data_IF_680091193292
#
_entry.id   IF_680091193292
#
_cell.length_a   1.000
_cell.length_b   1.000
_cell.length_c   1.000
_cell.angle_alpha   90.00
_cell.angle_beta   90.00
_cell.angle_gamma   90.00
#
_symmetry.space_group_name_H-M   'P 1'
#
loop_
_entity.id
_entity.type
_entity.pdbx_description
1 polymer ?
#
# COMPACT_ATOMS: atom_id res chain seq x y z
N UNK A 1 -24.68 -8.98 37.35
CA UNK A 1 -23.41 -9.31 36.83
C UNK A 1 -22.98 -8.51 35.60
N UNK A 2 -22.66 -7.35 36.37
CA UNK A 2 -21.74 -6.92 34.98
C UNK A 2 -20.50 -6.81 34.06
N UNK A 3 -20.86 -7.68 33.12
CA UNK A 3 -19.90 -7.72 32.30
C UNK A 3 -19.73 -7.44 31.09
N UNK A 4 -20.57 -6.49 31.04
CA UNK A 4 -20.80 -5.03 30.10
C UNK A 4 -19.37 -4.26 29.75
N UNK A 5 -18.66 -4.06 30.44
CA UNK A 5 -18.48 -2.67 30.10
C UNK A 5 -16.99 -3.29 29.61
N UNK A 6 -16.23 -4.19 30.09
CA UNK A 6 -14.89 -4.56 29.65
C UNK A 6 -14.99 -5.43 28.52
N UNK A 7 -15.71 -5.75 27.81
CA UNK A 7 -15.71 -6.70 26.69
C UNK A 7 -16.10 -5.26 25.57
N UNK A 8 -16.70 -4.35 25.86
CA UNK A 8 -16.91 -2.97 25.23
C UNK A 8 -16.09 -2.27 24.59
N UNK A 9 -15.31 -2.39 25.60
CA UNK A 9 -13.48 -1.65 25.56
C UNK A 9 -12.42 -2.36 25.23
N UNK A 10 -12.47 -3.49 25.29
CA UNK A 10 -11.75 -4.44 24.42
C UNK A 10 -11.80 -4.62 23.25
N UNK A 11 -12.87 -4.74 22.64
CA UNK A 11 -13.53 -4.67 21.24
C UNK A 11 -12.98 -3.21 20.64
N UNK A 12 -12.98 -2.29 21.48
CA UNK A 12 -12.96 -0.80 20.70
C UNK A 12 -11.32 -0.76 20.63
N UNK A 13 -10.76 -1.08 21.59
CA UNK A 13 -9.31 -1.15 21.84
C UNK A 13 -8.65 -2.13 20.55
N UNK A 14 -9.21 -3.42 20.06
CA UNK A 14 -8.51 -4.34 19.02
C UNK A 14 -9.21 -3.10 17.37
N UNK A 15 -10.49 -2.73 17.65
CA UNK A 15 -10.76 -1.96 16.47
C UNK A 15 -9.80 -1.16 16.04
N UNK A 16 -9.40 -0.17 17.17
CA UNK A 16 -8.58 0.99 16.69
C UNK A 16 -7.06 0.68 16.11
N UNK A 17 -6.58 -0.14 16.95
CA UNK A 17 -4.93 -1.00 16.67
C UNK A 17 -5.63 -1.55 15.02
N UNK A 18 -6.34 -2.15 14.92
CA UNK A 18 -6.27 -2.45 13.80
C UNK A 18 -6.59 -1.35 12.71
N UNK A 19 -7.62 -0.55 12.80
CA UNK A 19 -7.11 0.40 11.50
C UNK A 19 -6.02 1.95 11.85
N UNK A 20 -5.64 1.71 13.12
CA UNK A 20 -4.64 2.29 12.88
C UNK A 20 -3.17 1.07 11.79
N UNK A 21 -2.95 0.35 12.44
CA UNK A 21 -2.12 -0.85 11.07
C UNK A 21 -2.21 -0.40 10.11
N UNK A 22 -3.38 -0.46 9.79
CA UNK A 22 -3.91 -0.68 8.38
C UNK A 22 -3.22 1.16 7.87
N UNK A 23 -3.91 2.08 8.52
CA UNK A 23 -3.61 3.09 7.83
C UNK A 23 -2.32 3.64 7.79
N UNK A 24 -1.00 3.05 9.15
CA UNK A 24 0.18 3.62 8.98
C UNK A 24 0.67 2.04 7.85
N UNK A 25 0.68 1.53 7.52
CA UNK A 25 0.98 0.46 6.16
C UNK A 25 0.29 1.08 5.09
N UNK A 26 -1.13 1.67 4.42
CA UNK A 26 -1.11 2.60 3.30
C UNK A 26 0.03 3.74 3.20
N UNK A 27 0.40 4.42 4.15
CA UNK A 27 0.98 5.92 4.53
C UNK A 27 2.15 5.44 3.75
N UNK A 28 2.63 4.31 4.55
CA UNK A 28 4.09 3.42 3.87
C UNK A 28 4.52 3.03 2.72
N UNK A 29 2.98 2.95 1.60
CA UNK A 29 3.30 2.61 0.44
C UNK A 29 2.57 3.43 -0.46
N UNK A 30 2.24 4.99 0.10
CA UNK A 30 2.15 5.89 -0.60
C UNK A 30 3.53 6.65 -0.82
N UNK A 31 4.25 7.09 0.47
CA UNK A 31 5.71 7.01 0.44
C UNK A 31 6.59 6.22 -0.92
N UNK A 32 6.19 5.33 -0.63
CA UNK A 32 7.00 3.71 -1.61
C UNK A 32 6.43 4.51 -2.88
N UNK A 33 5.66 4.41 -3.43
CA UNK A 33 4.96 4.37 -4.86
C UNK A 33 5.57 6.20 -5.10
N UNK A 34 5.40 7.11 -4.47
CA UNK A 34 5.93 8.58 -4.33
C UNK A 34 7.71 8.62 -4.83
N UNK A 35 8.35 7.96 -4.23
CA UNK A 35 9.52 7.57 -4.01
C UNK A 35 10.20 6.82 -5.90
N UNK A 36 9.28 5.55 -6.36
CA UNK A 36 9.45 5.26 -7.32
C UNK A 36 8.92 6.12 -8.37
N UNK A 37 7.70 6.89 -8.64
CA UNK A 37 7.57 7.69 -9.57
C UNK A 37 8.97 8.78 -9.98
N UNK A 38 9.57 9.13 -8.76
CA UNK A 38 10.73 9.85 -8.72
C UNK A 38 11.65 9.43 -9.47
N UNK A 39 11.95 8.53 -9.01
CA UNK A 39 13.37 7.63 -9.41
C UNK A 39 13.62 7.23 -10.83
N UNK A 40 11.83 7.01 -11.52
CA UNK A 40 11.25 6.73 -13.08
C UNK A 40 11.43 8.23 -13.91
N UNK A 41 11.25 9.08 -13.39
CA UNK A 41 11.08 10.23 -13.78
C UNK A 41 11.92 10.74 -14.99
N UNK A 42 13.15 10.45 -14.86
CA UNK A 42 14.20 10.77 -15.84
C UNK A 42 14.29 9.43 -17.00
N UNK A 43 13.57 8.28 -17.04
CA UNK A 43 14.03 7.26 -17.73
C UNK A 43 12.98 7.03 -18.46
N UNK A 44 11.69 6.99 -17.77
CA UNK A 44 10.35 6.15 -18.06
C UNK A 44 9.06 7.14 -17.56
N UNK A 45 8.63 7.65 -18.26
CA UNK A 45 7.42 8.32 -18.03
C UNK A 45 5.90 7.95 -17.71
N UNK A 46 5.78 7.01 -18.35
CA UNK A 46 4.97 5.91 -18.34
C UNK A 46 4.77 4.85 -17.11
N UNK A 47 6.03 4.72 -16.85
CA UNK A 47 6.31 3.92 -14.89
C UNK A 47 6.32 5.40 -14.07
N UNK A 48 6.63 6.36 -14.57
CA UNK A 48 6.40 7.55 -13.28
C UNK A 48 5.24 7.67 -13.17
N UNK A 49 4.49 7.76 -14.26
CA UNK A 49 3.11 7.83 -13.95
C UNK A 49 1.64 6.66 -13.80
N UNK A 50 2.21 5.67 -13.26
CA UNK A 50 1.71 4.29 -13.48
C UNK A 50 1.87 4.84 -11.81
N UNK A 51 3.25 4.58 -11.17
CA UNK A 51 4.04 4.94 -9.86
C UNK A 51 2.74 5.90 -9.27
N UNK A 52 2.78 7.13 -9.51
CA UNK A 52 1.87 8.40 -8.98
C UNK A 52 0.52 8.03 -9.24
N UNK A 53 -0.04 7.11 -10.14
CA UNK A 53 -1.18 6.73 -10.04
C UNK A 53 -1.63 6.02 -8.69
N UNK A 54 -0.38 4.90 -8.14
CA UNK A 54 -0.43 3.68 -7.62
C UNK A 54 -0.88 4.22 -5.97
N UNK A 55 0.29 5.80 -6.00
CA UNK A 55 0.46 6.50 -4.50
C UNK A 55 -1.20 7.17 -4.40
N UNK A 56 -1.40 7.57 -5.20
CA UNK A 56 -2.61 8.21 -5.42
C UNK A 56 -3.92 7.31 -5.03
N UNK A 57 -3.80 6.26 -5.33
CA UNK A 57 -5.27 4.86 -4.92
C UNK A 57 -5.05 4.42 -3.49
N UNK A 58 -3.64 4.41 -3.43
CA UNK A 58 -2.82 4.32 -1.12
C UNK A 58 -3.64 5.53 -0.33
N UNK A 59 -3.52 6.85 -0.97
CA UNK A 59 -3.81 8.19 -0.27
C UNK A 59 -5.10 8.03 -0.33
N UNK A 60 -6.44 7.17 -1.29
CA UNK A 60 -7.56 7.42 -1.11
C UNK A 60 -8.48 6.31 -0.47
N UNK A 61 -7.43 5.22 -0.37
CA UNK A 61 -7.29 4.64 1.03
C UNK A 61 -7.43 4.89 2.21
N UNK A 62 -6.25 5.31 2.62
CA UNK A 62 -6.11 5.99 4.01
C UNK A 62 -7.03 7.05 4.06
N UNK A 63 -7.55 7.65 3.32
CA UNK A 63 -8.68 8.62 3.54
C UNK A 63 -9.92 7.76 4.05
N UNK A 64 -10.50 6.99 3.11
CA UNK A 64 -11.75 5.76 3.65
C UNK A 64 -11.31 4.93 4.83
N UNK A 65 -10.21 4.38 5.34
CA UNK A 65 -9.95 4.00 6.56
C UNK A 65 -10.20 5.20 7.75
N UNK A 66 -9.68 6.47 7.48
CA UNK A 66 -9.99 7.69 8.60
C UNK A 66 -11.66 7.60 8.67
N UNK A 67 -12.14 7.68 7.20
CA UNK A 67 -13.61 8.20 7.52
C UNK A 67 -14.58 6.67 8.43
N UNK A 68 -13.71 5.79 8.24
CA UNK A 68 -14.39 4.83 9.00
C UNK A 68 -14.16 4.60 10.53
N UNK A 69 -12.94 5.11 10.65
CA UNK A 69 -12.49 5.62 12.26
C UNK A 69 -13.35 6.46 12.88
N UNK A 70 -13.59 7.52 12.22
CA UNK A 70 -14.82 8.53 12.53
C UNK A 70 -15.87 7.92 12.55
N UNK A 71 -16.42 7.19 11.62
CA UNK A 71 -17.75 6.61 11.87
C UNK A 71 -18.08 5.89 13.37
N UNK A 72 -16.93 5.14 13.13
CA UNK A 72 -17.35 3.98 14.72
C UNK A 72 -16.71 4.88 15.94
N UNK A 73 -16.07 6.19 16.16
CA UNK A 73 -16.25 6.99 17.42
C UNK A 73 -14.87 6.69 17.47
N UNK A 74 -13.73 6.49 16.86
CA UNK A 74 -12.46 6.16 17.50
C UNK A 74 -11.67 7.40 17.77
N UNK A 75 -10.90 7.72 17.92
CA UNK A 75 -10.17 9.07 18.29
C UNK A 75 -9.57 8.83 16.63
N UNK A 76 -8.72 9.94 16.44
CA UNK A 76 -7.87 10.12 14.83
C UNK A 76 -6.44 9.49 15.60
N UNK A 77 -5.96 9.05 15.20
CA UNK A 77 -4.39 8.47 15.28
C UNK A 77 -3.58 9.76 14.86
N UNK A 78 -3.70 10.06 16.48
CA UNK A 78 -2.66 11.42 16.42
C UNK A 78 -1.25 11.14 16.48
N UNK A 79 -0.78 10.12 15.89
CA UNK A 79 0.91 10.07 15.84
C UNK A 79 0.56 10.55 14.67
N UNK A 80 1.65 11.34 14.89
CA UNK A 80 2.23 12.35 13.46
C UNK A 80 2.83 11.86 12.71
N UNK A 81 3.01 12.00 11.46
CA UNK A 81 3.41 11.31 10.45
C UNK A 81 4.73 10.93 10.33
N UNK A 82 4.68 9.72 10.82
CA UNK A 82 5.91 9.46 11.28
C UNK A 82 6.51 8.65 10.06
N UNK A 83 7.19 9.86 9.52
CA UNK A 83 7.59 10.08 8.22
C UNK A 83 9.09 9.21 8.24
N UNK A 84 8.97 8.05 7.47
CA UNK A 84 10.37 7.00 8.11
C UNK A 84 11.32 7.99 8.20
N UNK A 85 12.42 8.07 9.30
CA UNK A 85 13.36 9.15 9.04
C UNK A 85 14.31 8.59 8.16
N UNK A 86 13.79 10.38 7.34
CA UNK A 86 14.74 10.12 5.49
C UNK A 86 16.35 10.49 6.30
N UNK A 87 16.45 9.44 7.15
CA UNK A 87 18.05 9.44 6.37
C UNK A 87 18.49 9.62 5.50
N UNK A 88 19.21 10.88 4.95
CA UNK A 88 19.59 11.44 3.36
C UNK A 88 20.61 9.88 2.57
N UNK A 89 19.13 8.88 2.24
CA UNK A 89 19.66 8.33 0.95
C UNK A 89 19.86 9.07 0.37
N UNK A 90 20.75 9.19 -0.84
CA UNK A 90 20.77 10.17 -1.84
C UNK A 90 19.83 9.41 -2.95
N UNK A 91 19.38 10.51 -4.01
CA UNK A 91 17.36 10.11 -4.30
C UNK A 91 18.13 9.27 -5.93
N UNK A 92 17.92 7.98 -5.74
CA UNK A 92 17.58 7.13 -6.63
C UNK A 92 17.08 6.78 -8.00
N UNK A 93 18.01 7.49 -9.14
CA UNK A 93 17.31 7.76 -10.10
C UNK A 93 17.54 6.42 -10.76
N UNK A 94 16.28 5.53 -11.84
CA UNK A 94 17.02 4.19 -12.17
C UNK A 94 17.05 5.18 -13.89
N UNK A 95 18.28 4.48 -14.41
CA UNK A 95 19.03 5.12 -15.51
C UNK A 95 19.30 3.82 -16.63
N UNK A 96 19.00 2.82 -16.15
CA UNK A 96 19.28 1.46 -17.09
C UNK A 96 18.33 0.75 -17.02
N UNK A 97 17.93 -0.15 -18.10
CA UNK A 97 17.01 -0.97 -18.48
C UNK A 97 16.91 -2.12 -17.32
N UNK A 98 18.04 -2.68 -17.07
CA UNK A 98 18.31 -3.82 -15.59
C UNK A 98 17.81 -3.24 -14.71
N UNK A 99 18.42 -1.96 -14.10
CA UNK A 99 17.66 -1.41 -12.89
C UNK A 99 16.36 -1.04 -13.60
N UNK A 100 15.65 -0.57 -14.26
CA UNK A 100 14.40 -0.59 -14.19
C UNK A 100 13.68 -1.40 -13.98
N UNK A 101 13.91 -2.94 -14.52
CA UNK A 101 13.70 -3.97 -14.45
C UNK A 101 13.44 -4.49 -13.11
N UNK A 102 14.72 -4.99 -12.50
CA UNK A 102 15.00 -4.96 -10.87
C UNK A 102 13.82 -4.07 -10.22
N UNK A 103 13.84 -2.88 -10.48
CA UNK A 103 13.16 -1.88 -9.81
C UNK A 103 11.71 -2.39 -9.89
N UNK A 104 10.95 -2.53 -11.05
CA UNK A 104 9.80 -3.08 -10.78
C UNK A 104 9.63 -4.14 -10.59
N UNK A 105 9.94 -5.67 -11.01
CA UNK A 105 10.27 -7.13 -10.17
C UNK A 105 10.04 -6.70 -8.22
N UNK A 106 10.65 -5.70 -7.97
CA UNK A 106 10.78 -5.17 -6.23
C UNK A 106 9.38 -4.58 -6.07
N UNK A 107 8.85 -3.82 -7.00
CA UNK A 107 8.32 -3.39 -6.97
C UNK A 107 6.60 -3.90 -7.08
N UNK A 108 6.65 -5.02 -7.45
CA UNK A 108 5.43 -6.19 -7.66
C UNK A 108 5.88 -7.10 -6.16
N UNK A 109 6.90 -7.43 -6.06
CA UNK A 109 7.02 -8.47 -4.63
C UNK A 109 6.89 -7.38 -3.45
N UNK A 110 6.85 -6.15 -3.41
CA UNK A 110 6.17 -5.19 -2.45
C UNK A 110 4.92 -4.67 -2.16
N UNK A 111 4.43 -4.94 -3.45
CA UNK A 111 2.63 -4.85 -3.53
C UNK A 111 2.10 -6.37 -3.11
N UNK A 112 3.04 -7.40 -3.28
CA UNK A 112 2.26 -8.64 -2.98
C UNK A 112 2.65 -9.36 -1.68
N UNK A 113 3.53 -8.45 -1.26
CA UNK A 113 3.77 -8.28 -0.16
C UNK A 113 2.51 -7.55 0.94
N UNK A 114 2.51 -6.36 0.37
CA UNK A 114 1.07 -5.46 0.56
C UNK A 114 0.02 -6.07 0.83
N UNK A 115 -0.51 -6.99 -0.56
CA UNK A 115 -1.89 -7.49 -0.26
C UNK A 115 -1.77 -8.51 0.72
N UNK A 116 -1.07 -9.48 1.22
CA UNK A 116 -0.67 -10.55 1.91
C UNK A 116 -0.85 -9.84 3.42
N UNK A 117 -0.45 -8.39 3.90
CA UNK A 117 -0.44 -7.85 5.31
C UNK A 117 -2.24 -7.59 5.29
N UNK A 118 -3.03 -7.39 3.76
CA UNK A 118 -4.03 -6.53 4.55
C UNK A 118 -5.19 -8.13 4.37
N UNK A 119 -5.07 -9.17 3.60
CA UNK A 119 -5.48 -10.35 4.21
C UNK A 119 -5.11 -11.24 5.29
N UNK A 120 -4.11 -10.84 5.91
CA UNK A 120 -3.93 -11.52 7.56
C UNK A 120 -4.47 -10.39 8.52
N UNK A 121 -4.28 -9.04 7.95
CA UNK A 121 -5.08 -8.55 9.19
C UNK A 121 -6.73 -8.34 8.85
N UNK A 122 -7.56 -8.89 7.97
CA UNK A 122 -8.63 -9.40 7.81
C UNK A 122 -8.82 -10.76 8.47
N UNK A 123 -8.04 -11.72 8.27
CA UNK A 123 -8.20 -12.96 8.90
C UNK A 123 -8.15 -12.91 10.28
N UNK A 124 -7.09 -11.97 10.61
CA UNK A 124 -7.34 -11.65 12.33
C UNK A 124 -8.09 -10.80 12.89
N UNK A 125 -8.80 -9.79 12.27
CA UNK A 125 -10.20 -8.89 13.07
C UNK A 125 -11.07 -9.82 13.16
N UNK A 126 -11.74 -9.74 14.19
CA UNK A 126 -12.64 -10.15 15.22
C UNK A 126 -14.00 -9.97 15.13
N UNK A 127 -13.90 -8.45 14.28
CA UNK A 127 -14.76 -7.50 14.06
C UNK A 127 -15.34 -7.50 12.72
N UNK A 128 -16.45 -7.92 12.70
CA UNK A 128 -17.46 -7.98 11.49
C UNK A 128 -17.55 -6.38 10.77
N UNK A 129 -18.34 -5.83 11.55
CA UNK A 129 -17.84 -4.17 10.34
C UNK A 129 -17.10 -3.85 9.99
N UNK A 130 -15.53 -4.12 10.38
CA UNK A 130 -14.68 -3.87 9.44
C UNK A 130 -14.66 -5.01 7.92
N UNK A 131 -15.40 -5.89 7.99
CA UNK A 131 -15.10 -7.12 7.10
C UNK A 131 -15.26 -6.51 5.94
N UNK A 132 -16.37 -5.95 5.58
CA UNK A 132 -16.71 -4.95 3.86
C UNK A 132 -15.50 -3.75 3.64
N UNK A 133 -14.95 -3.26 4.61
CA UNK A 133 -13.86 -1.83 4.08
C UNK A 133 -12.79 -2.72 3.68
N UNK A 134 -12.36 -3.68 4.53
CA UNK A 134 -10.59 -4.81 4.55
C UNK A 134 -11.07 -5.71 3.08
N UNK A 135 -12.06 -5.69 2.98
CA UNK A 135 -12.41 -6.96 1.63
C UNK A 135 -12.21 -6.02 0.63
N UNK A 136 -12.60 -4.41 0.66
CA UNK A 136 -13.13 -3.81 -0.45
C UNK A 136 -11.26 -3.14 -0.97
N UNK A 137 -10.87 -3.00 0.46
CA UNK A 137 -8.94 -2.42 0.07
C UNK A 137 -8.17 -3.82 -0.31
N UNK A 138 -8.78 -5.26 0.27
CA UNK A 138 -8.20 -6.33 -0.54
C UNK A 138 -8.05 -6.47 -1.89
N UNK A 139 -9.34 -6.35 -2.00
CA UNK A 139 -10.34 -5.99 -3.97
C UNK A 139 -8.86 -5.22 -5.09
N UNK A 140 -8.80 -3.96 -3.83
CA UNK A 140 -7.87 -2.88 -4.78
C UNK A 140 -6.54 -3.34 -4.77
N UNK A 141 -6.07 -3.74 -3.51
CA UNK A 141 -4.51 -4.23 -3.59
C UNK A 141 -3.90 -5.55 -4.93
N UNK A 142 -5.28 -6.15 -4.68
CA UNK A 142 -4.56 -7.54 -5.67
C UNK A 142 -5.21 -6.85 -7.27
N UNK A 143 -6.01 -5.91 -7.27
CA UNK A 143 -5.86 -4.85 -8.84
C UNK A 143 -4.48 -4.63 -8.80
N UNK A 144 -4.71 -3.63 -8.13
CA UNK A 144 -2.91 -3.00 -8.41
C UNK A 144 -1.81 -4.08 -8.23
N UNK A 145 -1.76 -4.98 -7.55
CA UNK A 145 -0.81 -6.20 -7.86
C UNK A 145 -0.79 -6.53 -9.12
N UNK A 146 -2.34 -7.02 -9.85
CA UNK A 146 -2.00 -7.88 -11.11
C UNK A 146 -2.05 -6.59 -12.13
N UNK A 147 -2.13 -5.16 -12.20
CA UNK A 147 -1.47 -4.63 -13.04
C UNK A 147 0.13 -3.92 -12.82
N UNK A 148 0.38 -4.21 -12.03
CA UNK A 148 2.09 -4.18 -11.58
C UNK A 148 2.77 -5.63 -12.30
N UNK A 149 2.56 -6.84 -12.17
CA UNK A 149 2.53 -7.83 -12.75
C UNK A 149 1.94 -7.96 -14.44
N UNK A 150 1.07 -8.05 -14.73
CA UNK A 150 0.89 -7.55 -16.16
C UNK A 150 2.05 -6.59 -17.20
N UNK A 151 1.96 -5.39 -16.19
CA UNK A 151 3.46 -4.30 -16.87
C UNK A 151 4.38 -4.98 -17.21
N UNK A 152 4.91 -5.43 -15.21
CA UNK A 152 5.93 -6.40 -15.86
C UNK A 152 6.36 -7.39 -16.92
N UNK A 153 5.55 -8.21 -16.75
CA UNK A 153 5.56 -9.26 -18.27
C UNK A 153 5.36 -8.72 -19.55
N UNK A 154 4.84 -7.64 -20.20
CA UNK A 154 4.74 -7.10 -21.70
C UNK A 154 6.56 -5.86 -21.59
N UNK A 155 7.35 -5.94 -20.57
CA UNK A 155 8.29 -5.43 -20.24
C UNK A 155 9.35 -6.10 -20.45
N UNK A 156 9.37 -7.54 -20.07
CA UNK A 156 10.24 -8.51 -20.12
C UNK A 156 10.19 -8.81 -21.91
N UNK A 157 8.82 -9.24 -22.21
CA UNK A 157 8.62 -9.43 -23.76
C UNK A 157 9.38 -8.65 -24.59
N UNK A 158 8.97 -7.23 -24.32
CA UNK A 158 9.89 -6.09 -25.16
C UNK A 158 11.36 -6.61 -25.10
N UNK A 159 11.93 -6.65 -23.95
CA UNK A 159 13.50 -6.62 -23.70
C UNK A 159 14.00 -7.92 -24.27
N UNK A 160 13.06 -9.28 -24.28
CA UNK A 160 13.37 -10.07 -25.06
C UNK A 160 13.69 -10.14 -26.87
N UNK A 161 12.42 -9.61 -27.43
CA UNK A 161 12.46 -8.74 -28.77
C UNK A 161 13.45 -8.43 -29.12
N UNK A 162 14.10 -6.86 -28.01
CA UNK A 162 15.22 -6.13 -28.63
C UNK A 162 16.64 -7.14 -28.85
N UNK A 163 16.46 -7.98 -28.23
CA UNK A 163 18.24 -8.47 -27.63
C UNK A 163 18.03 -9.83 -28.88
N UNK A 164 16.82 -10.19 -29.68
CA UNK A 164 17.08 -11.34 -30.42
C UNK A 164 16.80 -10.38 -32.03
N UNK A 165 16.97 -9.26 -32.19
CA UNK A 165 16.88 -8.78 -33.52
C UNK A 165 18.15 -7.80 -33.43
#
# INVERSE_FOLDING_TARGET
>A
MPEKPTRITRLALVLDELLTLAEAHERAEVARYRRLAFSFLPFDTAVSRLMASLGIQCEMRVEELRRLSRQLGLPESSSPPTQPSAASAPPFFVNTHAMAFEVLTQAVTDAGYSLHFHEHLREASTVPALYPALTAVIKQKRAEHTVLEGFLASRDELTQMVQRA
#
